data_IF_504877945241
#
_entry.id   IF_504877945241
#
_cell.length_a   1.000
_cell.length_b   1.000
_cell.length_c   1.000
_cell.angle_alpha   90.00
_cell.angle_beta   90.00
_cell.angle_gamma   90.00
#
_symmetry.space_group_name_H-M   'P 1'
#
loop_
_entity.id
_entity.type
_entity.pdbx_description
1 polymer ?
#
# COMPACT_ATOMS: atom_id res chain seq x y z
N UNK A 1 -11.33 4.51 -27.88
CA UNK A 1 -11.59 4.24 -26.58
C UNK A 1 -10.42 5.47 -25.93
N UNK A 2 -11.51 6.44 -25.11
CA UNK A 2 -11.01 7.26 -24.00
C UNK A 2 -10.53 6.75 -22.67
N UNK A 3 -9.08 6.65 -22.55
CA UNK A 3 -8.95 6.73 -21.10
C UNK A 3 -8.31 8.03 -20.43
N UNK A 4 -8.91 7.74 -18.86
CA UNK A 4 -8.57 9.33 -17.77
C UNK A 4 -7.63 8.43 -17.30
N UNK A 5 -6.02 8.63 -17.07
CA UNK A 5 -5.06 7.99 -16.43
C UNK A 5 -4.77 9.69 -15.13
N UNK A 6 -5.12 8.98 -13.88
CA UNK A 6 -4.46 9.55 -12.94
C UNK A 6 -3.62 8.94 -12.04
N UNK A 7 -2.74 9.72 -11.74
CA UNK A 7 -1.38 9.10 -10.78
C UNK A 7 -1.56 10.22 -9.46
N UNK A 8 -0.91 9.57 -8.48
CA UNK A 8 -0.68 10.47 -7.31
C UNK A 8 -1.97 10.68 -6.77
N UNK A 9 -3.30 10.65 -6.18
CA UNK A 9 -3.90 10.72 -5.66
C UNK A 9 -3.87 11.79 -4.45
N UNK A 10 -3.36 10.79 -3.63
CA UNK A 10 -2.46 11.47 -2.20
C UNK A 10 -3.81 12.19 -1.28
N UNK A 11 -4.56 10.77 -1.41
CA UNK A 11 -6.03 11.85 -0.37
C UNK A 11 -6.73 12.98 -1.44
N UNK A 12 -6.61 13.13 -2.07
CA UNK A 12 -7.39 13.89 -3.42
C UNK A 12 -9.03 14.27 -3.79
N UNK A 13 -9.39 13.84 -2.54
CA UNK A 13 -10.87 12.95 -2.47
C UNK A 13 -12.05 14.35 -3.53
N UNK A 14 -11.66 15.61 -3.41
CA UNK A 14 -12.28 16.30 -4.14
C UNK A 14 -12.21 16.98 -5.24
N UNK A 15 -10.87 16.62 -5.77
CA UNK A 15 -9.96 16.68 -7.29
C UNK A 15 -10.83 15.69 -7.64
N UNK A 16 -10.70 14.07 -6.92
CA UNK A 16 -11.01 13.17 -7.49
C UNK A 16 -12.29 12.68 -8.17
N UNK A 17 -13.06 13.85 -6.98
CA UNK A 17 -14.78 13.80 -7.21
C UNK A 17 -15.03 14.85 -8.33
N UNK A 18 -14.50 16.16 -8.97
CA UNK A 18 -14.18 16.64 -9.73
C UNK A 18 -13.89 16.42 -11.34
N UNK A 19 -13.26 15.57 -11.08
CA UNK A 19 -12.65 14.74 -12.24
C UNK A 19 -13.84 13.76 -13.01
N UNK A 20 -14.43 12.80 -11.76
CA UNK A 20 -15.34 12.11 -12.23
C UNK A 20 -16.85 12.36 -12.59
N UNK A 21 -16.74 13.55 -12.08
CA UNK A 21 -18.08 14.61 -12.67
C UNK A 21 -18.34 15.36 -13.67
N UNK A 22 -16.93 16.37 -14.39
CA UNK A 22 -16.55 17.04 -15.58
C UNK A 22 -16.11 15.83 -16.37
N UNK A 23 -15.63 15.11 -16.25
CA UNK A 23 -15.01 14.33 -17.51
C UNK A 23 -16.18 13.05 -17.97
N UNK A 24 -15.46 12.47 -19.26
CA UNK A 24 -16.20 11.77 -20.06
C UNK A 24 -15.26 10.57 -20.35
N UNK A 25 -14.62 9.13 -20.12
CA UNK A 25 -13.93 8.32 -20.37
C UNK A 25 -15.16 6.76 -20.66
N UNK A 26 -14.35 6.11 -21.73
CA UNK A 26 -14.47 4.56 -21.54
C UNK A 26 -14.04 3.61 -20.59
N UNK A 27 -12.73 4.35 -19.86
CA UNK A 27 -12.30 3.35 -19.19
C UNK A 27 -11.76 4.91 -17.91
N UNK A 28 -11.17 4.87 -16.70
CA UNK A 28 -10.70 5.43 -15.71
C UNK A 28 -9.37 4.77 -14.95
N UNK A 29 -8.00 4.82 -15.20
CA UNK A 29 -7.31 4.22 -14.66
C UNK A 29 -6.32 4.94 -13.24
N UNK A 30 -6.20 5.17 -12.20
CA UNK A 30 -5.82 5.06 -10.89
C UNK A 30 -4.76 4.24 -10.81
N UNK A 31 -3.79 5.36 -10.57
CA UNK A 31 -2.28 4.41 -10.33
C UNK A 31 -1.35 5.28 -9.18
N UNK A 32 -0.54 4.66 -8.19
CA UNK A 32 0.15 5.57 -7.59
C UNK A 32 -0.23 6.08 -6.16
N UNK A 33 0.40 5.93 -5.41
CA UNK A 33 -0.22 6.45 -4.27
C UNK A 33 -1.50 7.12 -4.32
N UNK A 34 -2.65 6.30 -4.17
CA UNK A 34 -3.72 6.27 -3.67
C UNK A 34 -4.27 7.17 -2.69
N UNK A 35 -3.42 6.98 -1.64
CA UNK A 35 -3.27 7.68 -0.44
C UNK A 35 -1.89 8.08 0.35
N UNK A 36 -1.85 9.11 0.89
CA UNK A 36 -0.46 9.79 1.32
C UNK A 36 0.12 9.11 3.07
N UNK A 37 -1.03 8.82 3.55
CA UNK A 37 -0.54 8.99 5.30
C UNK A 37 -1.49 7.39 6.09
N UNK A 38 -0.62 7.00 6.53
CA UNK A 38 -1.61 6.52 7.00
C UNK A 38 -2.40 6.60 8.37
N UNK A 39 -2.00 7.86 8.94
CA UNK A 39 -3.01 8.93 9.78
C UNK A 39 -3.35 10.20 9.23
N UNK A 40 -4.61 10.58 9.64
CA UNK A 40 -5.10 11.91 9.53
C UNK A 40 -4.50 12.94 9.84
N UNK A 41 -3.69 12.51 11.41
CA UNK A 41 -2.45 13.60 12.54
C UNK A 41 -1.17 13.28 12.06
N UNK A 42 -0.28 14.62 11.64
CA UNK A 42 0.79 14.91 12.22
C UNK A 42 1.53 14.05 12.91
N UNK A 43 1.06 14.15 14.20
CA UNK A 43 1.39 13.53 15.31
C UNK A 43 1.70 12.36 15.64
N UNK A 44 0.60 11.90 14.96
CA UNK A 44 0.03 10.76 15.05
C UNK A 44 1.60 9.55 13.79
N UNK A 45 1.29 10.12 13.38
CA UNK A 45 2.54 9.85 12.04
C UNK A 45 4.11 10.03 12.46
N UNK A 46 4.66 10.77 13.03
CA UNK A 46 5.66 11.24 14.14
C UNK A 46 5.77 10.11 14.92
N UNK A 47 4.66 9.87 15.65
CA UNK A 47 4.33 8.71 16.98
C UNK A 47 5.24 7.17 16.53
N UNK A 48 3.83 7.03 15.21
CA UNK A 48 4.44 5.98 14.82
C UNK A 48 5.56 5.47 14.21
N UNK A 49 6.34 6.29 13.22
CA UNK A 49 7.78 6.52 12.78
C UNK A 49 8.66 6.20 13.66
N UNK A 50 8.17 7.21 14.62
CA UNK A 50 9.72 7.24 15.71
C UNK A 50 9.44 5.80 16.36
N UNK A 51 8.72 5.15 17.04
CA UNK A 51 8.22 3.99 17.78
C UNK A 51 8.91 2.82 16.45
N UNK A 52 8.32 3.12 15.03
CA UNK A 52 8.95 1.93 14.24
C UNK A 52 10.36 1.64 14.06
N UNK A 53 11.32 3.15 13.97
CA UNK A 53 12.64 2.97 14.22
C UNK A 53 13.32 2.52 15.09
N UNK A 54 12.26 2.88 16.42
CA UNK A 54 12.85 2.25 17.36
C UNK A 54 13.11 0.35 17.52
N UNK A 55 11.97 0.05 17.20
CA UNK A 55 11.94 -1.20 16.78
C UNK A 55 12.99 -2.20 15.97
N UNK A 56 13.11 -1.23 14.86
CA UNK A 56 14.19 -1.57 14.07
C UNK A 56 15.66 -1.87 14.59
N UNK A 57 16.01 -0.40 15.13
CA UNK A 57 17.16 -0.17 16.00
C UNK A 57 17.56 -1.13 16.79
N UNK A 58 16.46 -2.08 17.59
CA UNK A 58 16.44 -2.76 18.86
C UNK A 58 16.84 -4.31 18.09
N UNK A 59 15.98 -4.94 17.20
CA UNK A 59 16.65 -5.58 16.46
C UNK A 59 17.97 -5.63 15.57
N UNK A 60 18.22 -4.66 15.25
CA UNK A 60 19.41 -4.54 14.89
C UNK A 60 20.81 -4.70 15.85
N UNK A 61 20.30 -4.00 16.98
CA UNK A 61 21.54 -4.11 18.15
C UNK A 61 21.75 -5.79 18.54
N UNK A 62 20.74 -6.53 18.13
CA UNK A 62 20.18 -7.64 18.58
C UNK A 62 20.66 -8.87 17.28
N UNK A 63 21.00 -8.23 16.20
CA UNK A 63 21.53 -8.98 14.99
C UNK A 63 20.60 -10.14 14.54
N UNK A 64 19.15 -9.23 14.54
CA UNK A 64 17.78 -10.22 13.98
C UNK A 64 17.59 -9.49 12.62
N UNK A 65 17.72 -10.13 11.69
CA UNK A 65 16.86 -10.34 10.47
C UNK A 65 15.45 -10.19 10.64
N UNK A 66 14.24 -9.03 11.32
CA UNK A 66 12.83 -8.98 11.68
C UNK A 66 12.38 -7.81 11.47
N UNK A 67 11.06 -7.98 10.95
CA UNK A 67 10.56 -6.37 10.57
C UNK A 67 9.33 -6.01 11.79
N UNK A 68 9.12 -4.76 12.05
CA UNK A 68 8.92 -4.30 13.39
C UNK A 68 7.97 -4.99 13.92
N UNK A 69 6.94 -5.34 13.25
CA UNK A 69 6.12 -5.58 13.47
C UNK A 69 5.69 -7.53 14.31
N UNK A 70 6.68 -8.17 13.37
CA UNK A 70 6.66 -9.26 14.28
C UNK A 70 7.72 -9.62 14.91
N UNK A 71 8.66 -7.93 15.16
CA UNK A 71 9.40 -7.97 16.47
C UNK A 71 8.71 -8.04 17.61
N UNK A 72 7.87 -6.45 17.73
CA UNK A 72 6.76 -6.23 18.79
C UNK A 72 5.73 -7.65 18.50
N UNK A 73 5.21 -8.26 17.47
CA UNK A 73 4.58 -9.41 18.28
C UNK A 73 4.90 -10.56 19.20
N UNK A 74 6.69 -10.76 18.57
CA UNK A 74 7.30 -11.64 19.49
C UNK A 74 7.64 -11.13 21.30
N UNK A 75 7.85 -10.16 20.91
CA UNK A 75 7.56 -9.50 22.32
C UNK A 75 6.48 -9.63 23.46
N UNK A 76 5.58 -9.26 22.69
CA UNK A 76 4.59 -9.14 23.54
C UNK A 76 3.84 -10.67 24.04
N UNK A 77 4.30 -11.88 23.07
CA UNK A 77 3.83 -13.08 23.19
C UNK A 77 4.64 -13.84 23.85
N UNK A 78 5.95 -13.24 24.47
CA UNK A 78 6.93 -14.13 24.95
C UNK A 78 7.46 -12.63 25.96
N UNK A 79 7.18 -11.94 26.18
CA UNK A 79 7.43 -10.67 27.38
C UNK A 79 8.71 -11.35 28.44
N UNK A 80 8.84 -12.43 28.99
CA UNK A 80 9.84 -13.04 29.45
C UNK A 80 11.15 -12.96 29.37
N UNK A 81 11.54 -12.72 28.14
CA UNK A 81 12.37 -12.72 27.04
C UNK A 81 12.72 -10.96 27.04
N UNK A 82 12.09 -10.49 26.96
CA UNK A 82 12.43 -9.15 27.20
C UNK A 82 12.71 -8.42 28.24
N UNK A 83 12.96 -6.96 28.37
CA UNK A 83 12.89 -5.96 29.14
C UNK A 83 11.21 -5.54 29.50
N UNK A 84 10.77 -4.62 30.84
CA UNK A 84 9.47 -4.62 30.61
C UNK A 84 9.63 -3.31 29.53
N UNK A 85 10.34 -2.27 29.41
CA UNK A 85 10.23 -1.26 28.76
C UNK A 85 10.07 -1.90 27.14
N UNK A 86 10.90 -2.53 26.33
CA UNK A 86 10.33 -3.10 25.10
C UNK A 86 9.17 -4.43 24.89
N UNK A 87 8.26 -4.87 25.80
CA UNK A 87 7.47 -5.07 25.57
C UNK A 87 5.83 -3.97 25.72
N UNK A 88 6.40 -2.73 26.91
CA UNK A 88 5.39 -2.06 26.52
C UNK A 88 5.50 -1.37 25.00
N UNK A 89 6.21 -0.71 24.86
CA UNK A 89 6.76 -0.31 23.38
C UNK A 89 6.35 -0.96 21.93
N UNK A 90 6.36 -2.28 22.43
CA UNK A 90 6.12 -3.26 21.44
C UNK A 90 4.53 -3.19 21.72
N UNK A 91 3.69 -3.39 22.54
CA UNK A 91 2.03 -2.90 22.60
C UNK A 91 2.13 -1.96 22.10
N UNK A 92 2.76 -0.53 22.73
CA UNK A 92 1.87 0.87 21.96
C UNK A 92 2.30 0.99 20.48
N UNK A 93 3.52 0.32 20.12
CA UNK A 93 3.78 0.09 18.28
C UNK A 93 2.40 -0.53 17.83
N UNK A 94 2.28 -1.99 18.26
CA UNK A 94 0.97 -2.54 17.51
C UNK A 94 -0.32 -2.00 17.46
N UNK A 95 -0.58 -1.08 18.74
CA UNK A 95 -1.67 -0.37 18.96
C UNK A 95 -1.77 0.65 17.70
N UNK A 96 -0.72 1.26 17.61
CA UNK A 96 -0.05 2.20 16.54
C UNK A 96 -0.37 1.47 15.11
N UNK A 97 0.15 0.48 14.97
CA UNK A 97 -0.29 -0.06 13.77
C UNK A 97 -1.47 -0.56 13.14
N UNK A 98 -1.89 -1.30 14.24
CA UNK A 98 -3.47 -1.40 14.11
C UNK A 98 -4.27 -0.24 13.72
N UNK A 99 -4.11 1.07 14.11
CA UNK A 99 -5.08 2.32 13.95
C UNK A 99 -4.55 2.89 13.19
N UNK A 100 -3.40 3.05 12.20
CA UNK A 100 -2.90 2.99 11.02
C UNK A 100 -3.44 2.20 10.16
N UNK A 101 -3.97 0.65 10.10
CA UNK A 101 -4.34 -0.02 9.19
C UNK A 101 -5.84 0.27 9.18
N UNK A 102 -6.30 0.59 10.05
CA UNK A 102 -7.73 0.86 10.30
C UNK A 102 -8.23 1.82 9.65
N UNK A 103 -7.34 3.11 9.79
CA UNK A 103 -7.20 4.69 9.40
C UNK A 103 -7.73 4.08 7.57
N UNK A 104 -6.42 3.47 7.05
CA UNK A 104 -5.61 3.64 5.80
C UNK A 104 -7.27 2.76 4.87
N UNK A 105 -7.83 1.55 5.69
CA UNK A 105 -8.80 0.86 5.15
C UNK A 105 -10.11 2.45 5.12
N UNK A 106 -10.73 2.59 6.19
CA UNK A 106 -11.40 3.57 6.28
C UNK A 106 -11.14 4.75 4.88
N UNK A 107 -9.92 5.47 4.60
CA UNK A 107 -9.73 6.24 3.06
C UNK A 107 -10.05 5.61 2.09
N UNK A 108 -9.97 4.39 1.79
CA UNK A 108 -10.17 3.65 0.80
C UNK A 108 -11.41 3.38 0.89
N UNK A 109 -12.15 3.38 1.38
CA UNK A 109 -13.65 3.31 1.61
C UNK A 109 -14.34 4.43 0.93
N UNK A 110 -13.78 5.69 1.40
CA UNK A 110 -14.44 7.15 0.89
C UNK A 110 -13.90 6.84 -0.39
N UNK A 111 -12.66 6.78 -1.02
CA UNK A 111 -12.23 6.63 -2.35
C UNK A 111 -13.38 5.91 -3.24
N UNK A 112 -13.95 4.58 -2.58
CA UNK A 112 -14.60 3.69 -3.34
C UNK A 112 -16.00 4.28 -3.32
N UNK A 113 -16.63 5.22 -2.12
CA UNK A 113 -17.77 5.72 -2.52
C UNK A 113 -17.64 6.77 -3.22
N UNK A 114 -16.90 7.75 -3.59
CA UNK A 114 -17.06 8.61 -4.48
C UNK A 114 -16.75 7.74 -5.98
N UNK A 115 -16.16 7.04 -5.87
CA UNK A 115 -16.18 6.33 -7.69
C UNK A 115 -17.84 6.11 -7.92
N UNK A 116 -18.20 4.98 -6.79
CA UNK A 116 -19.55 4.35 -7.31
C UNK A 116 -20.41 5.44 -7.45
N UNK A 117 -20.18 6.51 -6.51
CA UNK A 117 -21.23 7.73 -6.84
C UNK A 117 -21.40 8.86 -7.73
N UNK A 118 -19.75 8.69 -8.19
CA UNK A 118 -19.44 9.49 -9.50
C UNK A 118 -18.87 9.63 -10.96
N UNK A 119 -18.33 8.22 -10.91
CA UNK A 119 -17.69 7.73 -12.33
C UNK A 119 -19.11 7.15 -13.12
N UNK A 120 -18.90 7.02 -14.17
CA UNK A 120 -19.65 6.90 -14.90
C UNK A 120 -19.11 5.77 -16.45
N UNK A 121 -18.29 5.32 -15.84
CA UNK A 121 -17.48 4.09 -16.57
C UNK A 121 -16.71 3.34 -15.39
N UNK A 122 -16.16 2.29 -16.07
CA UNK A 122 -14.87 1.41 -15.19
C UNK A 122 -14.09 2.11 -14.84
N UNK A 123 -13.38 2.21 -13.12
CA UNK A 123 -12.61 2.47 -12.82
C UNK A 123 -11.89 1.03 -12.66
N UNK A 124 -10.02 1.28 -12.84
CA UNK A 124 -8.88 0.20 -11.87
C UNK A 124 -7.92 0.96 -11.57
N UNK A 125 -7.11 0.21 -10.38
CA UNK A 125 -6.76 1.05 -9.93
C UNK A 125 -5.83 -0.30 -9.29
N UNK A 126 -4.12 0.53 -9.55
CA UNK A 126 -3.06 0.46 -9.47
C UNK A 126 -2.00 1.04 -8.00
N UNK A 127 -2.03 -0.02 -7.34
CA UNK A 127 -1.48 0.76 -5.96
C UNK A 127 0.05 1.21 -6.06
N UNK A 128 0.72 2.29 -5.48
CA UNK A 128 1.72 2.50 -5.21
C UNK A 128 2.34 2.61 -4.01
N UNK A 129 3.38 2.85 -3.61
CA UNK A 129 4.33 2.28 -2.46
C UNK A 129 3.95 2.79 -0.95
N UNK A 130 3.10 3.73 -1.12
CA UNK A 130 2.59 4.31 0.15
C UNK A 130 0.95 3.56 0.55
N UNK A 131 0.62 2.80 -0.50
CA UNK A 131 -0.75 1.98 -0.30
C UNK A 131 0.02 0.87 0.23
N UNK A 132 -0.99 0.18 0.64
CA UNK A 132 -1.66 -1.56 1.20
C UNK A 132 -2.08 -2.42 -0.09
N UNK A 133 -1.56 -3.17 0.20
CA UNK A 133 -2.40 -4.19 -0.71
C UNK A 133 -3.86 -4.28 -0.38
N UNK A 134 -3.59 -3.43 -1.92
CA UNK A 134 -5.40 -3.29 -2.10
C UNK A 134 -6.68 -4.54 -2.08
N UNK A 135 -5.88 -6.19 -2.19
CA UNK A 135 -6.74 -7.34 -1.68
C UNK A 135 -7.40 -6.83 -0.18
N UNK A 136 -7.17 -6.01 0.38
CA UNK A 136 -7.61 -6.10 2.01
C UNK A 136 -8.27 -5.14 2.23
N UNK A 137 -8.74 -3.95 0.92
CA UNK A 137 -9.26 -2.71 1.01
C UNK A 137 -10.36 -3.27 0.44
N UNK A 138 -11.60 -1.44 0.45
CA UNK A 138 -12.62 -1.83 -0.15
C UNK A 138 -12.34 -1.72 -1.85
N UNK A 139 -11.42 -1.40 -2.41
CA UNK A 139 -10.56 -1.17 -3.73
C UNK A 139 -10.59 -2.33 -4.56
N UNK A 140 -10.79 -3.73 -3.87
CA UNK A 140 -10.44 -5.31 -4.47
C UNK A 140 -10.68 -5.57 -5.69
N UNK A 141 -11.97 -4.84 -5.73
CA UNK A 141 -12.28 -5.44 -7.03
C UNK A 141 -12.30 -4.91 -8.19
N UNK A 142 -11.54 -2.86 -7.87
CA UNK A 142 -10.56 -2.40 -9.08
C UNK A 142 -9.20 -2.45 -9.33
N UNK A 143 -8.66 -3.32 -8.05
CA UNK A 143 -7.63 -3.80 -8.02
C UNK A 143 -6.97 -4.56 -9.14
N UNK A 144 -5.90 -3.95 -9.54
CA UNK A 144 -4.92 -4.71 -10.97
C UNK A 144 -3.53 -4.95 -11.03
N UNK A 145 -3.28 -5.04 -9.81
CA UNK A 145 -2.00 -4.96 -8.68
C UNK A 145 -2.05 -6.86 -9.45
N UNK A 146 -0.95 -7.25 -10.59
CA UNK A 146 -0.48 -8.32 -10.64
C UNK A 146 -1.41 -9.40 -11.39
N UNK A 147 -2.70 -8.48 -11.90
CA UNK A 147 -4.03 -8.84 -13.21
C UNK A 147 -3.58 -8.44 -14.33
N UNK A 148 -4.47 -8.73 -14.69
CA UNK A 148 -4.73 -8.12 -16.47
C UNK A 148 -6.73 -8.41 -17.07
N UNK A 149 -6.61 -7.38 -17.83
CA UNK A 149 -8.07 -7.20 -17.96
C UNK A 149 -8.09 -6.97 -19.40
N UNK A 150 -9.34 -7.46 -20.15
CA UNK A 150 -9.48 -6.44 -21.48
C UNK A 150 -10.48 -6.07 -21.61
N UNK A 151 -10.56 -4.81 -22.21
CA UNK A 151 -11.53 -3.60 -22.59
C UNK A 151 -11.11 -3.43 -24.03
N UNK A 152 -12.31 -3.06 -24.60
CA UNK A 152 -12.51 -2.64 -26.23
C UNK A 152 -11.56 -3.11 -27.03
N UNK A 153 -11.42 -4.33 -26.99
CA UNK A 153 -9.95 -4.84 -27.51
C UNK A 153 -8.72 -4.65 -27.24
N UNK A 154 -8.45 -3.78 -26.18
CA UNK A 154 -7.32 -3.68 -25.51
C UNK A 154 -6.66 -4.51 -24.50
N UNK A 155 -5.62 -5.25 -24.49
CA UNK A 155 -5.06 -5.51 -22.55
C UNK A 155 -4.27 -5.13 -22.31
N UNK A 156 -4.90 -4.85 -20.48
CA UNK A 156 -4.05 -3.84 -19.48
C UNK A 156 -3.55 -5.19 -19.21
N UNK A 157 -2.46 -4.63 -18.27
CA UNK A 157 -1.59 -5.19 -17.20
C UNK A 157 -1.43 -4.32 -16.38
N UNK A 158 -1.02 -4.58 -14.99
CA UNK A 158 -1.03 -4.13 -13.92
C UNK A 158 0.21 -4.45 -12.83
N UNK A 159 0.70 -3.80 -12.56
CA UNK A 159 2.08 -4.54 -11.97
C UNK A 159 2.54 -2.99 -10.77
N UNK A 160 2.19 -2.94 -9.69
CA UNK A 160 2.23 -1.57 -8.71
C UNK A 160 3.36 -2.04 -7.59
N UNK A 161 3.39 -0.85 -6.71
CA UNK A 161 4.01 -0.49 -5.51
C UNK A 161 5.70 -0.40 -6.21
N UNK A 162 7.00 -0.61 -4.86
CA UNK A 162 8.43 -0.39 -4.96
C UNK A 162 9.02 -1.35 -4.08
N UNK A 163 10.30 -1.49 -4.83
CA UNK A 163 11.02 -2.03 -3.58
C UNK A 163 11.70 -1.35 -2.56
N UNK A 164 10.92 -0.45 -1.96
CA UNK A 164 11.45 0.33 -0.87
C UNK A 164 10.04 0.30 0.33
N UNK A 165 10.93 0.26 1.60
CA UNK A 165 9.85 0.99 2.53
C UNK A 165 9.70 2.46 3.05
N UNK A 166 8.36 2.36 2.87
CA UNK A 166 7.86 3.48 2.46
C UNK A 166 7.62 4.45 4.32
N UNK A 167 8.03 5.04 4.71
CA UNK A 167 8.15 5.90 5.90
C UNK A 167 6.42 6.45 6.68
N UNK A 168 6.44 5.65 7.71
CA UNK A 168 4.34 6.33 8.09
C UNK A 168 3.86 4.85 7.64
N UNK A 169 4.35 4.49 6.83
CA UNK A 169 3.23 3.29 6.10
C UNK A 169 3.69 1.71 6.99
N UNK A 170 2.59 1.50 7.41
CA UNK A 170 3.00 0.27 7.83
C UNK A 170 3.36 -1.09 7.11
N UNK A 171 4.31 -1.19 7.12
CA UNK A 171 5.56 -2.00 6.18
C UNK A 171 4.95 -3.84 6.09
N UNK A 172 4.24 -4.49 6.74
CA UNK A 172 3.51 -5.43 6.81
C UNK A 172 2.20 -5.72 5.77
N UNK A 173 1.57 -4.89 5.78
CA UNK A 173 0.47 -4.23 4.80
C UNK A 173 0.95 -3.75 3.41
N UNK A 174 2.14 -3.04 3.82
CA UNK A 174 2.33 -2.66 2.37
C UNK A 174 2.19 -3.32 1.05
N UNK A 175 1.27 -2.95 -0.38
CA UNK A 175 1.98 -3.75 -1.06
C UNK A 175 3.10 -4.44 -2.06
N UNK A 176 3.13 -5.69 -1.92
CA UNK A 176 3.86 -6.08 -2.13
C UNK A 176 5.36 -6.32 -3.33
N UNK A 177 6.32 -5.96 -3.94
CA UNK A 177 6.86 -5.69 -4.72
C UNK A 177 8.31 -6.55 -4.82
N UNK A 178 8.34 -7.44 -5.56
CA UNK A 178 9.08 -8.54 -5.79
C UNK A 178 10.20 -8.18 -6.87
N UNK A 179 11.53 -7.26 -6.33
CA UNK A 179 12.50 -7.09 -7.06
C UNK A 179 13.59 -7.10 -6.46
N UNK A 180 14.73 -8.12 -6.35
CA UNK A 180 15.90 -8.00 -5.84
C UNK A 180 17.05 -8.95 -6.10
N UNK A 181 18.21 -8.68 -5.70
CA UNK A 181 19.51 -9.64 -6.54
C UNK A 181 19.86 -10.99 -5.48
N UNK A 182 20.00 -11.73 -6.19
CA UNK A 182 20.06 -13.08 -5.32
C UNK A 182 21.33 -13.58 -6.14
N UNK A 183 22.60 -13.90 -5.52
CA UNK A 183 23.92 -14.63 -5.83
C UNK A 183 24.49 -14.05 -7.39
N UNK A 184 24.17 -12.60 -7.03
CA UNK A 184 24.76 -11.69 -8.73
C UNK A 184 24.01 -11.94 -10.25
N UNK A 185 21.94 -12.56 -10.19
CA UNK A 185 21.66 -12.95 -10.74
C UNK A 185 20.14 -11.52 -10.25
N UNK A 186 19.70 -10.91 -10.95
CA UNK A 186 18.72 -9.46 -10.82
C UNK A 186 17.52 -10.97 -11.18
N UNK A 187 16.74 -10.78 -10.16
CA UNK A 187 15.13 -10.90 -10.35
C UNK A 187 14.20 -9.94 -10.55
N UNK A 188 13.30 -9.95 -11.27
CA UNK A 188 11.89 -8.88 -11.37
C UNK A 188 10.57 -9.85 -11.41
N UNK A 189 10.29 -9.63 -10.46
CA UNK A 189 8.38 -10.50 -10.98
C UNK A 189 8.07 -9.47 -11.98
N UNK A 190 7.98 -7.68 -11.62
CA UNK A 190 7.48 -7.13 -12.75
C UNK A 190 7.95 -7.02 -13.93
N UNK A 191 9.08 -7.42 -14.29
CA UNK A 191 9.63 -7.64 -15.53
C UNK A 191 8.73 -9.23 -15.69
N UNK A 192 9.18 -10.20 -15.69
CA UNK A 192 8.57 -11.89 -15.65
C UNK A 192 7.19 -11.36 -16.03
N UNK A 193 6.59 -10.79 -15.28
CA UNK A 193 5.26 -10.36 -15.05
C UNK A 193 4.34 -9.67 -16.41
N UNK A 194 5.18 -8.82 -16.99
CA UNK A 194 5.18 -8.12 -18.36
C UNK A 194 5.55 -8.85 -19.52
N UNK A 195 6.98 -9.63 -19.72
CA UNK A 195 7.04 -10.24 -20.64
C UNK A 195 6.31 -11.20 -20.93
N UNK A 196 5.40 -11.97 -19.90
CA UNK A 196 4.55 -13.52 -19.77
C UNK A 196 3.01 -12.50 -20.23
N UNK A 197 3.12 -11.43 -20.00
CA UNK A 197 1.48 -10.75 -20.66
C UNK A 197 1.48 -10.54 -21.73
N UNK A 198 3.06 -10.17 -22.34
CA UNK A 198 3.04 -9.39 -23.95
C UNK A 198 3.75 -10.36 -24.80
N UNK A 199 3.60 -11.79 -24.82
CA UNK A 199 3.50 -12.81 -25.37
C UNK A 199 1.68 -12.94 -25.69
N UNK A 200 1.94 -11.93 -27.30
CA UNK A 200 0.34 -12.29 -27.69
C UNK A 200 0.67 -12.79 -29.63
#
# INVERSE_FOLDING_TARGET
>A
MKIIYLTDIHDGLRGLKEILQQTTADLYLFSGDIIYKAFFSTDRIIEFCTIQEEMYRISQDQKEEINAYDYATRAIRFPEKYSPDIVEKSKEYRSLFHQAAKTMKEKYELIEIIIQKYSRAPVRVLPGNYDIDLQYSALYERDIHRKTFEQDGYKFAGYGGAPILTSGIPEKLAVKFHEYNRNGKSYSEPEDFSKKNNQT
#
